data_IF_038796827658
#
_entry.id   IF_038796827658
#
_cell.length_a   1.000
_cell.length_b   1.000
_cell.length_c   1.000
_cell.angle_alpha   90.00
_cell.angle_beta   90.00
_cell.angle_gamma   90.00
#
_symmetry.space_group_name_H-M   'P 1'
#
loop_
_entity.id
_entity.type
_entity.pdbx_description
1 polymer ?
#
# COMPACT_ATOMS: atom_id res chain seq x y z
N UNK A 1 -20.85 -33.60 -24.93
CA UNK A 1 -21.07 -33.52 -23.36
C UNK A 1 -22.25 -34.03 -22.93
N UNK A 2 -22.92 -35.08 -22.25
CA UNK A 2 -24.00 -34.88 -21.39
C UNK A 2 -24.90 -33.93 -20.72
N UNK A 3 -25.93 -33.49 -21.21
CA UNK A 3 -26.28 -31.60 -20.48
C UNK A 3 -26.71 -32.16 -19.13
N UNK A 4 -27.03 -32.88 -18.86
CA UNK A 4 -27.28 -33.33 -16.88
C UNK A 4 -25.98 -33.70 -16.28
N UNK A 5 -24.90 -34.04 -16.82
CA UNK A 5 -23.10 -33.99 -16.73
C UNK A 5 -23.35 -32.59 -16.02
N UNK A 6 -22.98 -32.20 -17.48
CA UNK A 6 -22.88 -30.53 -17.83
C UNK A 6 -23.35 -29.36 -16.38
N UNK A 7 -24.56 -29.78 -16.04
CA UNK A 7 -25.04 -29.33 -15.37
C UNK A 7 -24.72 -29.09 -14.22
N UNK A 8 -24.64 -30.99 -13.60
CA UNK A 8 -23.76 -31.13 -11.81
C UNK A 8 -22.73 -30.48 -12.21
N UNK A 9 -21.68 -30.48 -13.17
CA UNK A 9 -20.29 -30.12 -13.11
C UNK A 9 -20.70 -28.46 -12.82
N UNK A 10 -21.35 -27.59 -13.59
CA UNK A 10 -21.18 -26.49 -13.73
C UNK A 10 -21.88 -25.99 -11.71
N UNK A 11 -22.69 -26.74 -11.54
CA UNK A 11 -23.34 -26.94 -10.13
C UNK A 11 -22.68 -26.84 -8.68
N UNK A 12 -20.97 -27.30 -8.88
CA UNK A 12 -20.59 -28.09 -8.04
C UNK A 12 -19.33 -27.00 -8.07
N UNK A 13 -18.94 -25.92 -9.37
CA UNK A 13 -18.30 -24.89 -9.13
C UNK A 13 -19.00 -23.58 -7.89
N UNK A 14 -18.08 -23.21 -7.05
CA UNK A 14 -18.62 -22.81 -6.32
C UNK A 14 -19.10 -21.03 -6.57
N UNK A 15 -17.66 -20.62 -7.64
CA UNK A 15 -18.15 -19.28 -8.47
C UNK A 15 -18.70 -19.12 -9.83
N UNK A 16 -19.44 -17.93 -9.82
CA UNK A 16 -20.06 -17.82 -11.32
C UNK A 16 -19.24 -18.53 -12.31
N UNK A 17 -20.24 -19.62 -13.13
CA UNK A 17 -19.72 -20.49 -14.32
C UNK A 17 -20.69 -20.95 -14.98
N UNK A 18 -20.33 -20.71 -16.44
CA UNK A 18 -21.39 -20.84 -17.50
C UNK A 18 -20.59 -21.51 -18.29
N UNK A 19 -21.50 -21.99 -19.47
CA UNK A 19 -21.06 -22.87 -20.69
C UNK A 19 -21.32 -22.40 -21.71
N UNK A 20 -20.76 -21.93 -22.79
CA UNK A 20 -20.90 -21.32 -24.00
C UNK A 20 -20.68 -22.22 -25.11
N UNK A 21 -21.53 -22.37 -25.83
CA UNK A 21 -21.59 -23.15 -27.33
C UNK A 21 -22.81 -22.98 -28.35
N UNK A 22 -22.22 -22.71 -29.49
CA UNK A 22 -22.54 -22.14 -30.92
C UNK A 22 -23.26 -21.14 -30.21
N UNK A 23 -21.96 -20.00 -30.09
CA UNK A 23 -22.60 -18.97 -29.47
C UNK A 23 -23.54 -18.43 -28.89
N UNK A 24 -23.95 -18.89 -28.20
CA UNK A 24 -24.92 -18.68 -26.47
C UNK A 24 -24.21 -19.50 -25.41
N UNK A 25 -24.82 -19.11 -24.26
CA UNK A 25 -24.93 -19.21 -22.48
C UNK A 25 -25.86 -21.01 -22.63
N UNK A 26 -25.15 -21.66 -22.76
CA UNK A 26 -26.30 -22.99 -23.36
C UNK A 26 -26.21 -23.92 -21.70
N UNK A 27 -25.66 -23.00 -20.89
CA UNK A 27 -25.92 -23.60 -19.36
C UNK A 27 -25.09 -22.50 -17.75
N UNK A 28 -25.35 -22.38 -17.16
CA UNK A 28 -25.32 -21.36 -16.41
C UNK A 28 -25.39 -21.88 -14.52
N UNK A 29 -24.71 -21.75 -13.76
CA UNK A 29 -24.89 -22.28 -12.55
C UNK A 29 -25.85 -21.43 -11.82
N UNK A 30 -26.35 -21.37 -10.39
CA UNK A 30 -26.96 -20.62 -9.37
C UNK A 30 -26.10 -19.03 -9.13
N UNK A 31 -24.99 -19.16 -8.81
CA UNK A 31 -23.96 -18.38 -8.73
C UNK A 31 -23.80 -17.43 -10.02
N UNK A 32 -23.86 -17.79 -11.17
CA UNK A 32 -24.42 -16.86 -12.54
C UNK A 32 -25.47 -16.26 -13.01
N UNK A 33 -26.15 -17.14 -12.60
CA UNK A 33 -27.96 -16.73 -12.50
C UNK A 33 -28.19 -15.43 -11.81
N UNK A 34 -27.42 -15.55 -10.55
CA UNK A 34 -27.28 -14.43 -9.80
C UNK A 34 -26.76 -12.79 -9.77
N UNK A 35 -25.87 -13.02 -10.92
CA UNK A 35 -25.52 -11.86 -11.61
C UNK A 35 -25.89 -11.46 -12.99
N UNK A 36 -27.28 -12.33 -13.40
CA UNK A 36 -27.84 -12.35 -14.55
C UNK A 36 -27.09 -12.50 -16.03
N UNK A 37 -26.98 -14.01 -15.59
CA UNK A 37 -26.15 -14.72 -16.72
C UNK A 37 -27.26 -15.37 -16.94
N UNK A 38 -27.97 -15.66 -17.91
CA UNK A 38 -28.95 -16.70 -17.96
C UNK A 38 -28.89 -17.75 -19.30
N UNK A 39 -29.44 -19.14 -19.12
CA UNK A 39 -28.94 -19.92 -20.60
C UNK A 39 -29.89 -19.37 -22.01
N UNK A 40 -29.53 -19.24 -22.81
CA UNK A 40 -29.98 -18.65 -24.05
C UNK A 40 -29.35 -17.46 -24.47
N UNK A 41 -29.28 -16.48 -23.58
CA UNK A 41 -27.77 -15.22 -23.75
C UNK A 41 -27.07 -15.11 -25.04
N UNK A 42 -27.00 -14.14 -25.92
CA UNK A 42 -25.92 -14.39 -26.76
C UNK A 42 -24.73 -14.34 -26.40
N UNK A 43 -23.76 -14.90 -26.60
CA UNK A 43 -22.32 -14.73 -26.68
C UNK A 43 -21.48 -12.98 -26.72
N UNK A 44 -21.94 -12.38 -27.36
CA UNK A 44 -22.08 -11.41 -27.79
C UNK A 44 -22.54 -9.73 -26.77
N UNK A 45 -23.94 -10.32 -26.14
CA UNK A 45 -24.52 -9.74 -25.18
C UNK A 45 -23.59 -9.94 -23.91
N UNK A 46 -23.25 -11.14 -23.73
CA UNK A 46 -22.42 -11.77 -22.17
C UNK A 46 -20.88 -11.13 -21.89
N UNK A 47 -20.47 -11.22 -23.26
CA UNK A 47 -18.95 -11.07 -23.16
C UNK A 47 -18.46 -10.07 -23.93
N UNK A 48 -17.54 -8.78 -23.91
CA UNK A 48 -16.68 -7.96 -24.79
C UNK A 48 -15.04 -8.56 -23.64
N UNK A 49 -14.26 -8.73 -24.84
CA UNK A 49 -14.39 -9.36 -26.29
C UNK A 49 -14.63 -10.59 -25.92
N UNK A 50 -15.46 -11.54 -26.84
CA UNK A 50 -15.52 -13.05 -26.39
C UNK A 50 -13.91 -13.72 -26.72
N UNK A 51 -13.85 -14.51 -25.45
CA UNK A 51 -12.61 -15.21 -25.24
C UNK A 51 -12.94 -16.53 -25.76
N UNK A 52 -11.48 -16.95 -26.88
CA UNK A 52 -10.85 -17.69 -27.60
C UNK A 52 -10.12 -18.45 -26.23
N UNK A 53 -10.62 -19.65 -26.66
CA UNK A 53 -9.84 -21.03 -25.60
C UNK A 53 -9.23 -21.61 -26.48
N UNK A 54 -7.93 -22.41 -25.86
CA UNK A 54 -6.92 -22.67 -26.80
C UNK A 54 -7.61 -24.07 -26.44
N UNK A 55 -7.28 -25.35 -27.08
CA UNK A 55 -7.77 -26.58 -26.78
C UNK A 55 -6.42 -26.94 -25.22
N UNK A 56 -6.59 -27.66 -24.53
CA UNK A 56 -5.80 -27.95 -23.56
C UNK A 56 -6.00 -27.47 -22.14
N UNK A 57 -5.06 -26.65 -21.97
CA UNK A 57 -4.85 -25.84 -21.02
C UNK A 57 -5.79 -24.91 -20.42
N UNK A 58 -6.28 -24.58 -19.13
CA UNK A 58 -7.14 -23.66 -18.86
C UNK A 58 -6.63 -21.79 -18.90
N UNK A 59 -7.07 -21.31 -19.71
CA UNK A 59 -6.35 -19.77 -20.07
C UNK A 59 -7.10 -18.74 -19.74
N UNK A 60 -6.62 -17.97 -18.77
CA UNK A 60 -7.19 -16.98 -18.08
C UNK A 60 -7.28 -15.44 -19.04
N UNK A 61 -8.35 -15.04 -19.04
CA UNK A 61 -8.68 -13.56 -20.35
C UNK A 61 -9.74 -12.98 -19.49
N UNK A 62 -9.05 -11.14 -19.83
CA UNK A 62 -9.37 -10.24 -19.54
C UNK A 62 -10.78 -10.07 -20.17
N UNK A 63 -12.04 -10.09 -19.75
CA UNK A 63 -13.12 -9.61 -20.49
C UNK A 63 -14.51 -8.57 -20.03
N UNK A 64 -15.18 -7.81 -20.23
CA UNK A 64 -16.25 -7.56 -19.82
C UNK A 64 -17.66 -8.83 -19.87
N UNK A 65 -17.65 -9.10 -18.25
CA UNK A 65 -18.94 -9.17 -18.31
C UNK A 65 -20.22 -8.77 -18.05
N UNK A 66 -21.51 -9.08 -18.60
CA UNK A 66 -22.63 -7.75 -18.87
C UNK A 66 -22.08 -6.30 -18.80
N UNK A 67 -20.43 -5.97 -19.54
CA UNK A 67 -20.12 -4.43 -19.61
C UNK A 67 -19.12 -4.37 -18.36
N UNK A 68 -18.98 -5.49 -17.52
CA UNK A 68 -18.52 -5.03 -15.87
C UNK A 68 -16.55 -6.25 -16.44
N UNK A 69 -15.86 -5.21 -16.50
CA UNK A 69 -14.79 -5.86 -16.50
C UNK A 69 -14.55 -6.41 -15.73
N UNK A 70 -13.49 -8.27 -15.78
CA UNK A 70 -13.75 -9.48 -14.91
C UNK A 70 -12.49 -10.08 -15.62
N UNK A 71 -12.04 -10.88 -14.72
CA UNK A 71 -11.22 -11.98 -15.21
C UNK A 71 -12.01 -13.15 -15.05
N UNK A 72 -11.55 -13.89 -16.23
CA UNK A 72 -12.35 -15.54 -16.87
C UNK A 72 -11.34 -16.29 -17.09
N UNK A 73 -11.84 -17.45 -15.89
CA UNK A 73 -10.88 -18.67 -16.43
C UNK A 73 -11.56 -19.29 -17.82
N UNK A 74 -11.66 -20.01 -18.90
CA UNK A 74 -11.45 -20.33 -19.91
C UNK A 74 -11.13 -21.67 -20.24
N UNK A 75 -12.05 -22.67 -20.46
CA UNK A 75 -11.48 -23.86 -20.46
C UNK A 75 -12.10 -24.41 -21.36
N UNK A 76 -11.53 -24.95 -22.53
CA UNK A 76 -12.40 -25.31 -23.99
C UNK A 76 -12.98 -27.15 -23.60
N UNK A 77 -14.16 -27.26 -24.05
CA UNK A 77 -14.59 -28.88 -23.70
C UNK A 77 -14.87 -29.74 -24.30
N UNK A 78 -14.42 -28.80 -25.97
CA UNK A 78 -15.29 -29.74 -27.47
C UNK A 78 -14.94 -28.73 -28.29
N UNK A 79 -14.89 -29.24 -29.87
CA UNK A 79 -14.63 -28.42 -30.90
C UNK A 79 -15.42 -26.60 -30.92
N UNK A 80 -17.02 -26.89 -29.92
CA UNK A 80 -17.38 -25.71 -30.20
C UNK A 80 -17.93 -24.97 -28.52
N UNK A 81 -17.49 -25.58 -27.55
CA UNK A 81 -17.79 -25.13 -26.36
C UNK A 81 -16.99 -24.94 -25.53
N UNK A 82 -17.49 -23.96 -24.57
CA UNK A 82 -16.28 -23.24 -23.53
C UNK A 82 -16.55 -23.15 -22.40
N UNK A 83 -16.17 -23.21 -21.28
CA UNK A 83 -16.90 -23.18 -20.54
C UNK A 83 -15.78 -22.13 -19.31
N UNK A 84 -16.59 -21.16 -18.64
CA UNK A 84 -16.01 -20.21 -17.95
C UNK A 84 -16.42 -19.93 -16.77
N UNK A 85 -15.68 -19.38 -15.86
CA UNK A 85 -15.48 -19.51 -14.95
C UNK A 85 -14.83 -17.89 -14.40
N UNK A 86 -15.99 -17.36 -13.42
CA UNK A 86 -15.29 -15.91 -13.08
C UNK A 86 -14.50 -16.12 -11.83
N UNK A 87 -13.12 -15.55 -11.86
CA UNK A 87 -12.07 -15.66 -11.23
C UNK A 87 -12.45 -14.56 -9.82
N UNK A 88 -12.67 -13.15 -10.54
CA UNK A 88 -12.17 -11.68 -10.09
C UNK A 88 -13.33 -10.68 -11.54
N UNK A 89 -14.34 -10.02 -10.49
CA UNK A 89 -14.79 -8.88 -10.93
C UNK A 89 -13.77 -7.79 -10.85
N UNK A 90 -13.58 -6.91 -11.64
CA UNK A 90 -12.38 -5.89 -11.48
C UNK A 90 -13.95 -4.40 -10.42
N UNK A 91 -15.01 -4.83 -10.11
CA UNK A 91 -15.97 -4.26 -9.66
C UNK A 91 -15.48 -4.62 -7.94
N UNK A 92 -15.38 -6.15 -7.62
CA UNK A 92 -15.19 -7.16 -7.00
C UNK A 92 -13.80 -7.14 -6.08
N UNK A 93 -12.99 -6.48 -7.26
CA UNK A 93 -11.24 -6.41 -6.39
C UNK A 93 -11.84 -4.80 -5.92
N UNK A 94 -12.03 -4.58 -4.91
CA UNK A 94 -11.63 -3.37 -4.48
C UNK A 94 -10.58 -2.96 -4.04
N UNK A 95 -10.27 -1.11 -4.43
CA UNK A 95 -9.26 -0.96 -4.37
C UNK A 95 -8.23 -1.25 -2.91
N UNK A 96 -7.15 -1.44 -3.05
CA UNK A 96 -6.52 -2.27 -2.23
C UNK A 96 -6.48 -1.24 -0.64
N UNK A 97 -6.83 -0.16 -0.93
CA UNK A 97 -7.22 0.83 0.19
C UNK A 97 -8.79 0.49 1.05
N UNK A 98 -8.97 0.31 -0.10
CA UNK A 98 -11.27 0.40 0.39
C UNK A 98 -10.92 -0.87 1.00
N UNK A 99 -10.12 -1.95 1.07
CA UNK A 99 -10.37 -3.69 1.90
C UNK A 99 -9.71 -3.20 3.00
N UNK A 100 -8.34 -2.77 2.97
CA UNK A 100 -7.37 -2.17 4.19
C UNK A 100 -8.43 -1.99 5.08
N UNK A 101 -9.19 -0.44 4.79
CA UNK A 101 -10.47 0.47 5.46
C UNK A 101 -11.33 -0.63 6.19
N UNK A 102 -11.97 -1.55 5.49
CA UNK A 102 -12.72 -2.33 5.84
C UNK A 102 -11.99 -3.15 6.49
N UNK A 103 -10.57 -4.05 6.59
CA UNK A 103 -10.66 -4.49 7.62
C UNK A 103 -10.19 -4.43 8.92
N UNK A 104 -10.04 -2.74 8.99
CA UNK A 104 -9.67 -1.94 9.76
C UNK A 104 -10.84 -1.61 10.55
N UNK A 105 -11.90 -1.41 9.78
CA UNK A 105 -13.35 -1.28 10.61
C UNK A 105 -13.99 -2.20 11.57
N UNK A 106 -13.74 -3.52 10.75
CA UNK A 106 -14.10 -4.60 11.18
C UNK A 106 -13.49 -5.37 12.37
N UNK A 107 -12.43 -5.08 12.54
CA UNK A 107 -11.20 -5.13 13.86
C UNK A 107 -11.46 -4.18 14.67
N UNK A 108 -11.91 -2.94 14.21
CA UNK A 108 -12.72 -2.14 15.05
C UNK A 108 -13.80 -2.42 15.75
N UNK A 109 -14.70 -2.80 15.19
CA UNK A 109 -16.20 -3.51 15.14
C UNK A 109 -15.83 -4.56 16.56
N UNK A 110 -15.10 -5.47 15.97
CA UNK A 110 -14.56 -6.60 17.05
C UNK A 110 -14.65 -6.29 18.47
N UNK A 111 -13.47 -5.20 18.55
CA UNK A 111 -12.89 -5.16 19.57
C UNK A 111 -13.51 -4.54 20.40
N UNK A 112 -14.45 -3.45 19.78
CA UNK A 112 -15.72 -2.49 20.60
C UNK A 112 -16.43 -3.61 21.56
N UNK A 113 -16.63 -4.97 20.64
CA UNK A 113 -17.93 -5.62 21.03
C UNK A 113 -17.15 -6.54 21.95
N UNK A 114 -16.18 -6.63 21.96
CA UNK A 114 -15.32 -7.57 22.91
C UNK A 114 -14.84 -6.94 24.25
N UNK A 115 -14.60 -5.52 23.98
CA UNK A 115 -14.48 -4.56 25.14
C UNK A 115 -15.90 -4.38 26.15
N UNK A 116 -16.99 -4.21 25.77
CA UNK A 116 -18.14 -4.24 26.00
C UNK A 116 -19.32 -5.62 26.72
N UNK A 117 -18.07 -6.88 26.35
CA UNK A 117 -18.53 -8.18 26.91
C UNK A 117 -17.64 -8.64 28.12
N UNK A 118 -16.42 -7.26 28.91
CA UNK A 118 -16.27 -7.66 29.63
C UNK A 118 -14.93 -8.21 30.37
N UNK A 119 -14.55 -8.93 29.01
CA UNK A 119 -13.15 -9.75 29.09
C UNK A 119 -12.03 -8.72 28.65
N UNK A 120 -10.92 -8.97 29.51
CA UNK A 120 -9.77 -8.17 28.97
C UNK A 120 -9.77 -6.76 28.32
N UNK A 121 -10.29 -5.95 29.19
CA UNK A 121 -11.05 -4.89 28.79
C UNK A 121 -10.13 -3.64 28.07
N UNK A 122 -8.50 -3.87 29.07
CA UNK A 122 -7.70 -2.79 28.36
C UNK A 122 -6.79 -3.62 27.02
N UNK A 123 -6.75 -4.51 27.16
CA UNK A 123 -6.19 -5.51 26.02
C UNK A 123 -6.90 -4.67 24.24
N UNK A 124 -8.62 -4.89 24.82
CA UNK A 124 -9.31 -4.84 24.27
C UNK A 124 -9.74 -3.08 23.11
N UNK A 125 -9.60 -2.53 24.21
CA UNK A 125 -9.40 -1.08 24.00
C UNK A 125 -8.41 -0.51 23.35
N UNK A 126 -6.67 -1.43 23.32
CA UNK A 126 -5.69 -1.11 22.54
C UNK A 126 -5.71 -1.36 21.47
N UNK A 127 -6.46 -2.60 21.24
CA UNK A 127 -6.73 -3.02 19.79
C UNK A 127 -7.61 -1.92 19.12
N UNK A 128 -8.60 -1.98 19.75
CA UNK A 128 -9.80 -0.30 18.98
C UNK A 128 -8.98 0.66 18.87
N UNK A 129 -8.05 0.81 19.68
CA UNK A 129 -7.41 2.27 19.44
C UNK A 129 -6.27 2.16 18.31
N UNK A 130 -5.41 1.27 17.95
CA UNK A 130 -4.88 0.67 16.83
C UNK A 130 -5.43 0.74 15.70
N UNK A 131 -6.85 -0.12 15.67
CA UNK A 131 -7.84 0.07 14.55
C UNK A 131 -7.93 1.45 13.94
N UNK A 132 -8.27 2.60 15.07
CA UNK A 132 -8.22 3.64 14.65
C UNK A 132 -7.18 4.55 13.92
N UNK A 133 -5.80 4.02 14.53
CA UNK A 133 -4.27 4.63 13.76
C UNK A 133 -4.26 4.31 12.33
N UNK A 134 -4.97 2.72 12.42
CA UNK A 134 -4.62 2.01 11.31
C UNK A 134 -5.79 2.77 9.94
N UNK A 135 -7.25 3.44 10.59
CA UNK A 135 -7.74 4.10 9.75
C UNK A 135 -7.44 5.29 9.53
N UNK A 136 -6.68 6.12 10.47
CA UNK A 136 -6.36 7.59 9.94
C UNK A 136 -4.99 7.36 9.16
N UNK A 137 -4.29 6.12 8.85
CA UNK A 137 -3.21 6.04 8.30
C UNK A 137 -3.82 5.82 7.06
N UNK A 138 -5.03 4.84 6.74
CA UNK A 138 -5.37 4.69 5.45
C UNK A 138 -5.94 6.31 4.48
N UNK A 139 -6.51 7.33 5.58
CA UNK A 139 -7.22 8.06 5.21
C UNK A 139 -5.90 9.05 5.03
N UNK A 140 -4.76 9.57 5.67
CA UNK A 140 -3.81 10.65 4.97
C UNK A 140 -3.29 10.10 3.68
N UNK A 141 -2.95 8.73 3.74
CA UNK A 141 -2.50 7.98 2.41
C UNK A 141 -3.41 8.53 1.21
N UNK A 142 -4.83 8.24 1.25
CA UNK A 142 -5.91 8.48 0.34
C UNK A 142 -5.71 10.26 0.07
N UNK A 143 -5.75 11.21 0.92
CA UNK A 143 -5.49 12.54 1.32
C UNK A 143 -4.35 12.64 0.22
N UNK A 144 -3.36 11.89 0.58
CA UNK A 144 -1.81 12.60 0.19
C UNK A 144 -1.85 12.35 -1.46
N UNK A 145 -2.38 10.85 -1.73
CA UNK A 145 -2.65 10.73 -3.38
C UNK A 145 -3.40 11.31 -3.86
N UNK A 146 -4.75 11.96 -3.53
CA UNK A 146 -5.77 13.09 -4.11
C UNK A 146 -4.78 14.45 -3.91
N UNK A 147 -4.16 14.27 -3.13
CA UNK A 147 -3.11 16.20 -3.25
C UNK A 147 -2.48 15.68 -4.14
N UNK A 148 -1.63 15.23 -4.35
CA UNK A 148 -0.47 15.15 -5.52
C UNK A 148 -0.75 14.74 -6.33
N UNK A 149 -1.57 13.99 -6.63
CA UNK A 149 -2.79 14.01 -8.61
C UNK A 149 -3.52 15.04 -8.65
N UNK A 150 -3.52 15.70 -8.08
CA UNK A 150 -4.28 16.78 -8.85
C UNK A 150 -3.55 18.35 -9.36
N UNK A 151 -4.28 18.47 -10.24
CA UNK A 151 -3.53 19.67 -10.57
C UNK A 151 -3.52 20.84 -9.37
N UNK A 152 -2.02 21.24 -9.99
CA UNK A 152 -1.14 22.97 -9.22
C UNK A 152 -0.89 22.42 -7.98
N UNK A 153 -0.89 21.31 -7.33
CA UNK A 153 -0.07 20.56 -6.17
C UNK A 153 1.30 21.99 -5.94
N UNK A 154 1.26 22.26 -4.74
CA UNK A 154 2.48 23.19 -4.67
C UNK A 154 3.21 22.22 -2.96
N UNK A 155 4.40 21.75 -3.03
CA UNK A 155 5.10 21.86 -1.53
C UNK A 155 4.52 22.99 -0.86
N UNK A 156 3.94 23.47 0.03
CA UNK A 156 4.59 24.28 1.33
C UNK A 156 5.82 24.57 2.05
N UNK A 157 6.58 24.52 1.48
CA UNK A 157 8.04 24.88 2.04
C UNK A 157 8.32 25.77 3.08
N UNK A 158 8.52 25.69 4.03
CA UNK A 158 9.12 26.81 5.34
C UNK A 158 10.43 26.56 5.20
N UNK A 159 11.52 27.35 6.11
CA UNK A 159 12.37 27.14 6.82
C UNK A 159 12.72 26.20 7.76
N UNK A 160 13.59 25.36 7.86
CA UNK A 160 13.95 24.32 8.69
C UNK A 160 14.94 24.39 9.33
N UNK A 161 15.56 24.08 10.27
CA UNK A 161 16.77 23.26 10.72
C UNK A 161 16.34 21.83 9.88
N UNK A 162 17.34 21.51 8.97
CA UNK A 162 17.01 19.88 9.09
C UNK A 162 17.72 19.18 9.76
N UNK A 163 18.65 19.53 10.13
CA UNK A 163 19.72 18.59 11.35
C UNK A 163 19.22 18.04 12.63
N UNK A 164 18.75 19.27 12.84
CA UNK A 164 17.72 19.06 14.45
C UNK A 164 16.75 18.57 13.84
N UNK A 165 15.88 19.02 12.89
CA UNK A 165 14.39 18.23 12.60
C UNK A 165 14.44 16.36 12.04
N UNK A 166 15.35 15.99 11.59
CA UNK A 166 15.75 14.91 10.96
C UNK A 166 16.08 13.84 12.69
N UNK A 167 16.92 14.78 13.28
CA UNK A 167 17.64 13.81 14.36
C UNK A 167 16.40 13.67 15.28
N UNK A 168 15.13 14.52 15.25
CA UNK A 168 14.07 14.41 16.02
C UNK A 168 13.41 13.44 15.61
N UNK A 169 12.91 13.26 14.48
CA UNK A 169 12.15 12.16 13.40
C UNK A 169 12.59 10.77 13.94
N UNK A 170 14.08 11.03 13.51
CA UNK A 170 15.01 9.60 13.88
C UNK A 170 14.73 9.15 15.03
N UNK A 171 15.05 10.08 16.18
CA UNK A 171 15.19 9.75 17.73
C UNK A 171 13.15 9.29 17.93
N UNK A 172 12.55 9.91 17.45
CA UNK A 172 10.93 9.00 17.71
C UNK A 172 10.57 7.75 17.14
N UNK A 173 11.12 7.76 15.73
CA UNK A 173 11.50 6.47 15.00
C UNK A 173 11.92 5.57 15.34
N UNK A 174 13.05 5.71 15.92
CA UNK A 174 14.05 4.54 17.46
C UNK A 174 12.86 4.10 18.57
N UNK A 175 12.90 5.06 19.14
CA UNK A 175 11.76 5.32 20.33
C UNK A 175 10.73 4.42 20.34
N UNK A 176 9.84 4.29 18.81
CA UNK A 176 9.00 3.40 18.91
C UNK A 176 9.23 2.00 17.90
N UNK A 177 10.21 2.15 17.15
CA UNK A 177 10.68 0.43 16.92
C UNK A 177 11.33 -0.02 18.18
N UNK A 178 11.76 0.42 19.26
CA UNK A 178 12.72 -0.66 20.10
C UNK A 178 11.12 -1.28 20.86
N UNK A 179 10.10 -0.82 21.03
CA UNK A 179 8.82 -1.77 21.18
C UNK A 179 8.70 -3.37 20.44
N UNK A 180 9.57 -2.88 19.24
CA UNK A 180 9.39 -4.35 18.62
C UNK A 180 10.87 -5.12 18.44
N UNK A 181 11.72 -4.09 19.25
CA UNK A 181 13.22 -5.10 19.74
C UNK A 181 13.56 -4.43 18.54
N UNK A 182 13.80 -3.41 17.81
CA UNK A 182 14.29 -3.08 16.52
C UNK A 182 14.86 -1.71 16.25
N UNK A 183 15.91 -1.08 16.06
CA UNK A 183 16.76 0.17 16.26
C UNK A 183 16.64 0.71 15.12
N UNK A 184 16.54 2.06 15.16
CA UNK A 184 16.88 2.50 14.28
C UNK A 184 18.24 3.52 14.61
N UNK A 185 19.54 3.15 13.73
CA UNK A 185 20.80 4.00 13.51
C UNK A 185 20.94 5.19 12.77
N UNK A 186 20.85 6.17 13.27
CA UNK A 186 21.08 7.61 12.51
C UNK A 186 22.66 7.64 12.38
N UNK A 187 23.30 8.03 11.15
CA UNK A 187 24.57 8.21 10.50
C UNK A 187 24.53 9.48 9.41
N UNK A 188 24.79 10.13 9.99
CA UNK A 188 25.32 11.83 9.69
C UNK A 188 26.10 12.35 9.27
N UNK A 189 26.34 12.82 7.83
CA UNK A 189 27.45 13.53 7.12
C UNK A 189 27.08 14.81 7.01
N UNK A 190 25.72 15.48 7.78
CA UNK A 190 25.37 16.12 7.31
C UNK A 190 25.79 17.51 8.28
N UNK A 191 25.89 19.20 7.83
CA UNK A 191 26.38 19.77 8.89
C UNK A 191 25.42 19.85 9.65
N UNK A 192 25.93 20.67 10.98
CA UNK A 192 25.46 20.05 12.36
C UNK A 192 24.40 21.67 12.81
N UNK A 193 24.58 22.39 11.44
CA UNK A 193 23.45 23.26 11.82
C UNK A 193 23.36 23.35 10.07
N UNK A 194 22.07 23.31 9.70
CA UNK A 194 21.37 23.32 8.22
C UNK A 194 20.39 23.82 8.09
N UNK A 195 20.38 24.65 7.66
CA UNK A 195 18.87 25.51 7.35
C UNK A 195 18.80 25.24 5.57
N UNK A 196 17.44 24.79 5.70
CA UNK A 196 16.82 24.12 4.41
C UNK A 196 15.28 24.63 4.27
N UNK A 197 14.65 24.85 3.12
CA UNK A 197 13.46 24.94 2.43
C UNK A 197 12.79 23.94 2.40
N UNK A 198 12.04 23.75 3.14
CA UNK A 198 10.98 22.23 2.43
C UNK A 198 9.51 22.08 3.61
N UNK A 199 8.87 21.53 2.67
CA UNK A 199 7.37 20.74 3.29
C UNK A 199 7.61 19.98 4.38
N UNK A 200 7.91 20.47 5.41
CA UNK A 200 7.78 19.55 6.53
C UNK A 200 6.43 18.05 6.79
N UNK A 201 5.68 18.47 6.33
CA UNK A 201 4.29 17.28 6.60
C UNK A 201 4.54 16.59 5.49
N UNK A 202 5.03 17.02 4.25
CA UNK A 202 5.32 15.98 2.85
C UNK A 202 6.61 15.29 3.45
N UNK A 203 7.63 15.88 3.93
CA UNK A 203 8.82 15.22 3.93
C UNK A 203 8.76 14.21 5.20
N UNK A 204 8.33 14.29 6.08
CA UNK A 204 8.01 13.92 7.39
C UNK A 204 6.98 12.20 6.87
N UNK A 205 5.87 12.59 6.20
CA UNK A 205 4.98 11.52 5.15
C UNK A 205 6.09 10.68 4.87
N UNK A 206 6.84 11.16 4.03
CA UNK A 206 7.57 10.34 2.92
C UNK A 206 8.96 9.42 4.33
N UNK A 207 9.55 9.88 5.07
CA UNK A 207 10.18 9.67 6.12
C UNK A 207 9.25 8.17 6.64
N UNK A 208 8.31 8.68 7.17
CA UNK A 208 7.52 7.76 7.83
C UNK A 208 7.14 6.65 6.96
N UNK A 209 6.59 6.62 6.21
CA UNK A 209 6.53 5.46 5.23
C UNK A 209 7.67 4.47 5.05
N UNK A 210 8.76 5.72 4.64
CA UNK A 210 10.21 4.58 4.48
C UNK A 210 10.22 4.01 5.64
N UNK A 211 10.34 4.51 6.75
CA UNK A 211 10.77 3.55 8.10
C UNK A 211 9.47 2.76 7.82
N UNK A 212 7.83 2.67 7.91
CA UNK A 212 7.46 1.55 8.62
C UNK A 212 7.36 0.98 7.31
N UNK A 213 7.89 0.63 5.86
CA UNK A 213 8.25 -0.21 4.83
C UNK A 213 9.28 -0.78 5.18
N UNK A 214 10.37 -0.13 5.66
CA UNK A 214 11.50 -1.09 5.87
C UNK A 214 11.77 -1.60 7.20
N UNK A 215 11.01 -1.10 8.13
CA UNK A 215 10.74 -1.93 9.40
C UNK A 215 9.67 -3.35 9.12
N UNK A 216 9.21 -3.59 8.79
CA UNK A 216 8.04 -4.54 7.98
C UNK A 216 9.27 -5.72 7.59
N UNK A 217 9.96 -5.32 6.47
CA UNK A 217 10.87 -5.70 5.39
C UNK A 217 11.97 -6.17 5.74
N UNK A 218 12.41 -5.70 7.34
CA UNK A 218 13.84 -5.76 7.93
C UNK A 218 13.23 -7.63 9.25
N UNK A 219 12.06 -7.84 9.03
CA UNK A 219 11.62 -8.60 10.03
C UNK A 219 12.48 -8.60 11.46
N UNK A 220 12.06 -7.53 12.41
CA UNK A 220 13.08 -7.88 13.35
C UNK A 220 14.01 -7.29 13.51
N UNK A 221 15.20 -6.74 12.25
CA UNK A 221 16.55 -6.40 11.96
C UNK A 221 16.76 -5.22 12.19
N UNK A 222 17.67 -4.63 13.15
CA UNK A 222 17.73 -3.13 12.63
C UNK A 222 18.17 -2.39 11.49
N UNK A 223 17.50 -1.38 11.41
CA UNK A 223 17.87 -0.17 10.38
C UNK A 223 18.93 0.69 10.40
N UNK A 224 19.07 1.03 9.46
CA UNK A 224 20.12 2.64 9.17
C UNK A 224 19.74 4.01 8.55
N UNK A 225 19.43 4.85 9.31
CA UNK A 225 19.01 6.27 8.25
C UNK A 225 20.92 6.59 8.05
N UNK A 226 21.10 6.91 6.95
CA UNK A 226 22.31 8.03 6.41
C UNK A 226 21.70 8.93 6.12
N UNK A 227 22.06 10.30 6.13
CA UNK A 227 21.97 11.81 5.72
C UNK A 227 23.31 12.54 5.86
N UNK A 228 22.96 12.64 3.93
CA UNK A 228 23.78 13.86 3.47
C UNK A 228 23.45 14.50 2.81
N UNK A 229 24.06 15.80 2.23
CA UNK A 229 24.49 16.75 1.39
C UNK A 229 24.49 16.24 0.18
N UNK A 230 23.27 16.44 -0.56
CA UNK A 230 23.89 16.50 -2.33
C UNK A 230 24.72 16.84 -2.62
N UNK A 231 25.51 17.32 -4.16
CA UNK A 231 26.24 18.02 -4.47
C UNK A 231 25.92 19.35 -5.29
N UNK A 232 24.56 19.27 -5.14
CA UNK A 232 23.56 20.60 -5.76
C UNK A 232 22.78 20.95 -4.40
N UNK A 233 23.40 20.55 -3.28
CA UNK A 233 23.36 21.31 -1.94
C UNK A 233 21.64 20.87 -1.31
N UNK A 234 21.17 19.80 -1.81
CA UNK A 234 19.51 19.11 -1.77
C UNK A 234 19.99 18.00 -0.33
N UNK A 235 18.99 17.69 0.49
CA UNK A 235 18.56 16.81 1.29
C UNK A 235 18.56 15.26 0.58
N UNK A 236 19.76 14.40 1.15
CA UNK A 236 19.79 12.86 0.66
C UNK A 236 19.58 12.50 2.20
N UNK A 237 18.16 11.42 2.01
CA UNK A 237 17.77 10.52 3.05
C UNK A 237 18.26 8.91 2.59
N UNK A 238 19.05 8.30 3.37
CA UNK A 238 19.24 6.99 3.05
C UNK A 238 18.71 5.88 4.01
N UNK A 239 17.40 5.08 3.31
CA UNK A 239 17.47 4.08 4.59
C UNK A 239 17.51 2.66 3.69
N UNK A 240 18.26 1.84 4.99
CA UNK A 240 18.82 0.58 4.26
C UNK A 240 18.31 -0.18 5.90
N UNK A 241 18.73 -1.75 5.72
CA UNK A 241 18.94 -2.80 6.14
C UNK A 241 20.16 -3.56 6.46
N UNK A 242 21.19 -3.19 6.89
CA UNK A 242 22.41 -3.48 7.21
C UNK A 242 22.84 -5.02 7.20
N UNK A 243 21.91 -6.06 7.42
CA UNK A 243 22.10 -7.36 7.62
C UNK A 243 21.71 -8.28 6.56
N UNK A 244 20.46 -7.46 5.46
CA UNK A 244 20.45 -7.73 4.57
C UNK A 244 21.10 -8.02 3.29
N UNK A 245 21.69 -9.46 3.14
CA UNK A 245 22.48 -9.45 1.51
C UNK A 245 21.37 -9.74 1.04
N UNK A 246 21.23 -9.55 -0.30
CA UNK A 246 20.45 -9.96 -1.55
C UNK A 246 19.17 -9.44 -1.95
N UNK A 247 19.03 -9.16 -3.25
CA UNK A 247 17.93 -9.21 -3.69
C UNK A 247 16.48 -9.30 -3.08
N UNK A 248 15.82 -8.81 -2.47
CA UNK A 248 14.14 -9.25 -2.16
C UNK A 248 14.18 -9.69 -3.14
N UNK A 249 13.48 -11.00 -3.60
CA UNK A 249 12.53 -11.47 -4.54
C UNK A 249 11.22 -10.62 -4.94
N UNK A 250 11.23 -9.91 -5.83
CA UNK A 250 10.52 -9.32 -6.54
C UNK A 250 9.97 -8.01 -6.11
N UNK A 251 11.16 -7.83 -5.41
CA UNK A 251 10.92 -5.80 -4.63
C UNK A 251 11.67 -4.94 -6.05
N UNK A 252 12.77 -5.25 -7.00
CA UNK A 252 13.22 -4.64 -8.44
C UNK A 252 12.11 -4.67 -9.35
N UNK A 253 11.19 -5.51 -9.37
CA UNK A 253 10.15 -5.59 -9.97
C UNK A 253 9.22 -4.67 -9.29
N UNK A 254 8.73 -4.33 -8.46
CA UNK A 254 8.01 -3.54 -7.41
C UNK A 254 7.94 -2.07 -7.88
N UNK A 255 9.43 -2.13 -8.03
CA UNK A 255 9.51 -0.91 -7.85
C UNK A 255 9.85 -0.22 -8.79
N UNK A 256 10.58 -0.94 -9.94
CA UNK A 256 10.29 -0.26 -11.54
C UNK A 256 9.03 0.00 -11.68
N UNK A 257 8.14 -0.75 -10.99
CA UNK A 257 6.27 -0.38 -11.38
C UNK A 257 5.85 1.01 -10.35
N UNK A 258 6.45 1.17 -9.66
CA UNK A 258 6.35 2.26 -8.38
C UNK A 258 6.72 3.92 -9.46
N UNK A 259 7.35 3.21 -10.17
CA UNK A 259 8.02 4.66 -11.20
C UNK A 259 6.73 4.33 -12.15
N UNK A 260 6.06 4.01 -12.56
CA UNK A 260 4.59 3.81 -13.27
C UNK A 260 4.04 5.35 -12.61
N UNK A 261 3.35 5.79 -13.41
CA UNK A 261 2.96 7.26 -13.23
C UNK A 261 0.98 6.42 -13.15
N UNK A 262 0.97 5.31 -13.46
CA UNK A 262 -0.81 4.43 -13.19
C UNK A 262 -0.54 4.34 -11.99
N UNK A 263 -1.84 4.50 -11.35
CA UNK A 263 -1.54 3.91 -9.37
C UNK A 263 -2.50 2.52 -10.22
N UNK A 264 -2.96 2.11 -11.03
CA UNK A 264 -3.69 0.84 -11.17
C UNK A 264 -2.30 -0.38 -11.80
N UNK A 265 -1.48 0.29 -11.99
CA UNK A 265 -0.43 -0.56 -12.22
C UNK A 265 0.69 -0.99 -10.39
N UNK A 266 0.14 -0.40 -9.44
CA UNK A 266 0.81 -0.46 -8.11
C UNK A 266 0.41 -1.89 -8.07
N UNK A 267 1.43 -2.72 -7.22
CA UNK A 267 1.17 -4.04 -6.82
C UNK A 267 0.59 -4.31 -5.72
N UNK A 268 -0.72 -5.09 -5.86
CA UNK A 268 -1.26 -5.28 -4.65
C UNK A 268 -0.23 -5.80 -3.45
N UNK A 269 0.18 -4.88 -2.54
CA UNK A 269 0.56 -5.69 -1.15
C UNK A 269 2.01 -5.23 -0.93
N UNK A 270 2.06 -5.19 0.21
CA UNK A 270 3.73 -5.13 1.05
C UNK A 270 4.29 -3.94 0.40
N UNK A 271 4.69 -3.37 -0.81
CA UNK A 271 5.61 -2.21 -0.95
C UNK A 271 5.68 -1.24 -2.20
N UNK A 272 4.80 -0.99 -1.86
CA UNK A 272 3.85 0.64 -2.26
C UNK A 272 4.69 1.93 -2.06
N UNK A 273 5.67 2.24 -2.72
CA UNK A 273 6.54 3.32 -2.48
C UNK A 273 6.00 5.07 -3.65
N UNK A 274 5.53 4.31 -4.28
CA UNK A 274 4.28 5.31 -5.28
C UNK A 274 4.09 6.46 -4.69
N UNK A 275 3.38 7.10 -3.64
CA UNK A 275 2.82 7.89 -3.01
C UNK A 275 4.46 8.78 -2.89
N UNK A 276 5.33 7.92 -2.18
CA UNK A 276 6.63 8.38 -1.54
C UNK A 276 7.30 9.08 -3.02
N UNK A 277 7.66 8.30 -3.74
CA UNK A 277 8.01 8.98 -5.37
C UNK A 277 7.52 9.78 -5.90
N UNK A 278 5.99 10.09 -5.95
CA UNK A 278 5.58 11.07 -6.33
C UNK A 278 5.73 12.38 -5.59
N UNK A 279 5.34 12.36 -4.70
CA UNK A 279 5.81 13.00 -3.50
C UNK A 279 7.49 14.21 -3.47
N UNK A 280 8.27 13.26 -3.75
CA UNK A 280 9.57 13.75 -4.15
C UNK A 280 10.04 14.06 -5.11
N UNK A 281 9.71 13.85 -6.06
CA UNK A 281 9.17 14.38 -7.52
C UNK A 281 8.70 15.72 -7.39
N UNK A 282 7.77 15.92 -6.73
CA UNK A 282 6.76 17.04 -6.07
C UNK A 282 7.78 18.16 -5.57
N UNK A 283 8.39 17.59 -4.26
CA UNK A 283 9.26 18.40 -4.13
C UNK A 283 10.64 18.61 -4.93
N UNK A 284 10.60 18.34 -5.73
CA UNK A 284 11.68 18.57 -6.91
C UNK A 284 13.04 17.60 -6.69
N UNK A 285 13.18 16.76 -6.20
CA UNK A 285 13.47 15.14 -5.78
C UNK A 285 13.64 14.28 -6.64
N UNK A 286 13.57 13.23 -5.98
CA UNK A 286 13.69 11.66 -6.59
C UNK A 286 13.49 10.64 -5.17
N UNK A 287 13.09 9.48 -5.92
CA UNK A 287 13.16 8.54 -4.80
C UNK A 287 14.19 7.08 -5.49
N UNK A 288 15.03 6.58 -5.44
CA UNK A 288 15.74 5.02 -5.75
C UNK A 288 15.61 4.52 -5.10
N UNK A 289 15.57 3.12 -5.56
CA UNK A 289 15.96 1.98 -4.69
C UNK A 289 17.56 1.08 -5.30
N UNK A 290 18.26 1.03 -4.41
CA UNK A 290 19.45 0.66 -4.87
C UNK A 290 20.24 -0.12 -3.90
N UNK A 291 21.63 -0.46 -3.99
CA UNK A 291 22.48 -1.17 -2.59
C UNK A 291 23.00 -0.43 -2.33
N UNK A 292 23.62 -0.60 -1.12
CA UNK A 292 24.37 0.57 -0.25
C UNK A 292 25.72 -0.06 -0.43
N UNK A 293 27.28 0.24 -0.65
CA UNK A 293 28.56 0.41 -0.33
C UNK A 293 28.53 -1.49 0.37
N UNK A 294 28.15 -1.87 0.85
CA UNK A 294 28.14 -3.09 1.62
C UNK A 294 27.41 -4.24 0.72
N UNK A 295 26.35 -4.10 0.14
CA UNK A 295 24.98 -4.54 -0.81
C UNK A 295 23.89 -4.77 0.06
N UNK A 296 23.29 -4.34 0.96
CA UNK A 296 22.33 -4.08 1.55
C UNK A 296 21.32 -3.07 0.94
N UNK A 297 20.16 -3.77 0.80
CA UNK A 297 18.87 -3.19 0.17
C UNK A 297 18.80 -1.74 0.87
N UNK A 298 18.58 -0.42 0.12
CA UNK A 298 18.64 0.82 0.47
C UNK A 298 17.63 1.70 -0.51
N UNK A 299 16.80 2.37 0.35
CA UNK A 299 16.18 3.54 -1.16
C UNK A 299 16.43 4.92 0.05
N UNK A 300 16.91 5.80 -1.47
CA UNK A 300 17.58 6.52 -1.84
C UNK A 300 16.64 7.49 -1.62
N UNK A 301 16.15 8.78 -0.55
CA UNK A 301 15.19 9.70 -0.88
C UNK A 301 16.07 11.22 -0.77
N UNK A 302 16.01 12.04 -2.31
CA UNK A 302 16.76 13.03 -2.43
C UNK A 302 15.58 14.07 -2.38
N UNK A 303 15.81 15.33 -1.94
CA UNK A 303 14.99 16.30 -2.08
C UNK A 303 15.55 17.60 -2.01
N UNK A 304 14.98 18.50 -2.85
CA UNK A 304 15.37 19.86 -3.53
C UNK A 304 15.32 20.89 -1.84
N UNK A 305 16.40 21.13 -1.13
CA UNK A 305 15.80 22.09 -0.18
C UNK A 305 16.69 23.81 -0.01
N UNK A 306 16.03 24.06 -1.15
CA UNK A 306 16.87 25.57 -1.42
C UNK A 306 17.33 26.13 -0.28
N UNK A 307 18.64 27.04 -0.83
CA UNK A 307 19.36 27.86 0.02
C UNK A 307 18.33 28.84 0.97
N UNK A 308 18.15 28.92 2.03
CA UNK A 308 17.75 30.44 3.13
C UNK A 308 18.71 30.75 3.70
N UNK A 309 18.44 32.31 3.82
CA UNK A 309 19.40 32.87 4.52
C UNK A 309 19.47 32.30 6.25
N UNK A 310 20.64 32.23 7.28
CA UNK A 310 20.46 31.49 8.29
C UNK A 310 19.97 32.17 9.23
N UNK A 311 19.61 33.39 8.85
CA UNK A 311 18.66 33.87 10.15
C UNK A 311 16.81 34.01 10.20
N UNK A 312 16.42 32.99 9.14
CA UNK A 312 15.15 32.04 9.59
C UNK A 312 15.06 31.16 10.23
N UNK A 313 14.57 31.87 11.52
CA UNK A 313 14.31 30.70 12.92
C UNK A 313 12.82 30.00 12.42
N UNK A 314 12.64 28.39 12.68
CA UNK A 314 11.54 28.31 12.66
C UNK A 314 11.99 27.23 14.03
N UNK A 315 10.32 26.88 14.75
CA UNK A 315 9.93 26.43 15.58
C UNK A 315 9.56 24.62 15.12
N UNK A 316 9.96 23.48 15.76
CA UNK A 316 10.04 22.45 15.32
C UNK A 316 8.74 22.09 15.35
N UNK A 317 8.03 21.59 15.13
CA UNK A 317 7.08 20.59 15.24
C UNK A 317 6.57 19.89 14.48
N UNK A 318 6.54 18.25 14.74
CA UNK A 318 6.01 17.16 14.19
C UNK A 318 4.77 16.36 14.52
N UNK A 319 3.87 17.50 14.65
CA UNK A 319 2.53 17.22 14.93
C UNK A 319 1.81 16.90 14.14
N UNK A 320 0.69 15.68 13.76
CA UNK A 320 -0.53 16.11 12.48
C UNK A 320 -0.94 17.13 12.82
N UNK A 321 -2.38 17.67 12.40
CA UNK A 321 -2.98 18.82 12.50
C UNK A 321 -4.25 17.65 13.53
N UNK A 322 -4.80 17.05 13.56
CA UNK A 322 -5.15 16.58 14.57
C UNK A 322 -4.85 15.83 15.99
N UNK A 323 -3.54 15.58 16.01
CA UNK A 323 -2.78 15.97 17.26
C UNK A 323 -2.05 14.72 17.34
N UNK A 324 -2.52 13.62 16.60
CA UNK A 324 -2.12 12.47 16.77
C UNK A 324 -0.61 12.28 16.30
N UNK A 325 0.27 11.61 16.89
CA UNK A 325 1.63 11.34 16.82
C UNK A 325 1.62 10.54 15.22
N UNK A 326 2.32 10.87 14.12
CA UNK A 326 3.07 10.45 12.62
C UNK A 326 3.47 9.06 12.82
N UNK A 327 4.52 8.93 13.77
CA UNK A 327 4.75 8.16 14.13
C UNK A 327 3.87 6.33 14.43
N UNK A 328 3.08 6.69 15.36
CA UNK A 328 2.27 5.89 15.85
C UNK A 328 0.95 5.29 14.72
N UNK A 329 0.85 6.62 13.69
CA UNK A 329 0.05 6.41 12.63
C UNK A 329 0.53 5.81 11.89
N UNK A 330 1.57 5.73 11.43
CA UNK A 330 2.47 5.05 10.10
C UNK A 330 2.45 4.02 10.12
N UNK A 331 3.35 3.27 11.62
CA UNK A 331 3.79 2.25 12.52
C UNK A 331 2.75 1.22 12.76
N UNK A 332 1.33 1.33 12.71
CA UNK A 332 0.01 0.86 13.19
C UNK A 332 0.34 -0.09 13.38
N UNK A 333 0.19 -1.11 12.14
CA UNK A 333 0.42 -2.43 11.80
C UNK A 333 1.58 -3.11 12.13
N UNK A 334 2.68 -2.28 12.88
CA UNK A 334 3.77 -3.08 12.96
C UNK A 334 4.49 -2.88 14.70
N UNK A 335 3.34 -1.96 15.46
CA UNK A 335 3.69 -2.01 16.85
C UNK A 335 2.82 -2.92 17.55
N UNK A 336 3.45 -3.34 18.80
CA UNK A 336 2.62 -4.31 19.56
C UNK A 336 1.34 -3.27 19.92
N UNK A 337 0.30 -4.02 19.80
CA UNK A 337 -0.91 -3.35 20.60
C UNK A 337 -1.10 -2.52 21.88
N UNK A 338 -0.46 -3.05 22.82
CA UNK A 338 -0.12 -2.76 24.37
C UNK A 338 0.59 -1.01 24.08
N UNK A 339 1.08 -0.92 22.62
CA UNK A 339 1.67 0.76 22.53
C UNK A 339 0.50 1.68 22.16
N UNK A 340 -0.74 0.76 22.18
CA UNK A 340 -1.95 1.91 21.85
C UNK A 340 -2.94 1.57 23.11
N UNK A 341 -2.57 1.22 24.21
CA UNK A 341 -3.11 1.27 25.67
C UNK A 341 -3.44 2.97 25.78
N UNK A 342 -4.58 4.22 25.47
CA UNK A 342 -5.04 4.67 25.67
C UNK A 342 -4.90 5.82 26.99
N UNK A 343 -4.43 4.96 28.19
CA UNK A 343 -3.79 4.89 29.54
C UNK A 343 -2.28 5.69 29.05
N UNK A 344 -1.31 5.49 28.56
CA UNK A 344 0.24 5.78 27.98
C UNK A 344 0.03 6.54 26.88
N UNK A 345 -0.84 6.66 26.19
CA UNK A 345 -0.74 7.14 24.92
C UNK A 345 -1.10 8.99 25.65
N UNK A 346 -0.19 10.53 25.33
CA UNK A 346 -0.09 11.27 25.79
C UNK A 346 -1.16 11.76 24.65
N UNK A 347 -2.65 12.24 24.43
CA UNK A 347 -3.26 12.99 23.67
C UNK A 347 -3.10 14.65 23.65
#
# INVERSE_FOLDING_TARGET
>A
MDPSLLTALLAAIPCPAFYLRGGSAAACNPAAEALGVFSGMSAEQLLDPIPEAPAGEPVRVRAKLLGTACTLRCSRTDEDGIILVLEARERDALPPAVRELRDAEQELSTAIDLAAEGSDTARHTALACRSLFRLERITLRLEWYYRLTGDGFRPDRQATDLSEWIRALCQQADDLLRCRGQRLELRSSAPEHWIGSIDRNLAGMMFWELTARFAAMADGADLRLSVSRTTQGGLRLAVSIPRHRGELPGQAEALRRADSEDPAAWPEGSFDLGPVSMAAKQHGGSLLLTSDAEGAVCAVLSLDVGNLPSDTLCAPSVRLERGLHPGLVMLSDLLPVETFDPQELDF
#
